data_IF_658494976841
#
_entry.id   IF_658494976841
#
_cell.length_a   1.000
_cell.length_b   1.000
_cell.length_c   1.000
_cell.angle_alpha   90.00
_cell.angle_beta   90.00
_cell.angle_gamma   90.00
#
_symmetry.space_group_name_H-M   'P 1'
#
loop_
_entity.id
_entity.type
_entity.pdbx_description
1 polymer ?
#
# COMPACT_ATOMS: atom_id res chain seq x y z
N UNK A 1 1.36 9.16 -28.63
CA UNK A 1 2.18 8.11 -27.64
C UNK A 1 2.92 8.43 -26.86
N UNK A 2 4.53 8.41 -26.90
CA UNK A 2 5.59 8.55 -25.79
C UNK A 2 5.11 9.39 -24.71
N UNK A 3 5.28 10.57 -24.78
CA UNK A 3 4.89 11.13 -24.24
C UNK A 3 3.42 11.81 -23.27
N UNK A 4 2.42 10.80 -23.65
CA UNK A 4 1.72 10.47 -22.78
C UNK A 4 1.24 8.87 -21.85
N UNK A 5 2.06 8.06 -22.36
CA UNK A 5 3.19 6.75 -21.70
C UNK A 5 3.81 7.73 -20.77
N UNK A 6 4.56 8.55 -20.39
CA UNK A 6 5.46 9.48 -19.96
C UNK A 6 4.75 9.57 -18.39
N UNK A 7 4.01 10.33 -18.92
CA UNK A 7 2.73 11.33 -18.15
C UNK A 7 1.89 10.56 -17.39
N UNK A 8 1.10 9.17 -18.01
CA UNK A 8 0.68 8.10 -17.29
C UNK A 8 1.68 7.53 -16.22
N UNK A 9 2.90 7.26 -16.24
CA UNK A 9 4.21 7.00 -15.50
C UNK A 9 4.17 7.52 -14.27
N UNK A 10 4.46 9.06 -14.95
CA UNK A 10 4.63 9.48 -13.98
C UNK A 10 3.21 10.46 -12.63
N UNK A 11 2.02 10.41 -13.36
CA UNK A 11 1.50 9.92 -12.48
C UNK A 11 1.30 8.47 -11.43
N UNK A 12 1.17 7.77 -12.23
CA UNK A 12 1.78 6.48 -11.18
C UNK A 12 2.55 6.92 -10.27
N UNK A 13 3.41 7.02 -10.45
CA UNK A 13 4.78 7.76 -9.57
C UNK A 13 4.35 8.94 -8.33
N UNK A 14 3.70 9.85 -9.16
CA UNK A 14 3.03 10.51 -7.85
C UNK A 14 1.69 10.55 -6.96
N UNK A 15 1.47 9.14 -7.63
CA UNK A 15 0.53 8.51 -6.57
C UNK A 15 0.66 7.84 -5.46
N UNK A 16 1.89 7.27 -5.59
CA UNK A 16 2.51 6.05 -5.03
C UNK A 16 3.78 7.08 -4.24
N UNK A 17 3.84 8.46 -4.21
CA UNK A 17 4.54 9.36 -3.19
C UNK A 17 4.12 9.59 -2.10
N UNK A 18 2.65 9.67 -1.92
CA UNK A 18 1.86 10.06 -0.48
C UNK A 18 2.43 9.02 0.26
N UNK A 19 2.92 9.27 1.64
CA UNK A 19 3.40 8.35 3.00
C UNK A 19 2.27 8.04 3.06
N UNK A 20 2.03 7.02 2.61
CA UNK A 20 0.61 5.61 3.80
C UNK A 20 1.20 4.81 4.17
N UNK A 21 0.28 3.79 4.69
CA UNK A 21 0.40 2.44 5.67
C UNK A 21 2.05 1.51 5.05
N UNK A 22 1.60 1.29 3.83
CA UNK A 22 2.13 0.88 2.79
C UNK A 22 3.47 1.17 2.78
N UNK A 23 4.11 2.48 2.70
CA UNK A 23 5.37 3.37 2.28
C UNK A 23 6.30 2.99 3.40
N UNK A 24 5.06 3.30 4.82
CA UNK A 24 5.92 3.00 6.25
C UNK A 24 5.85 1.57 6.54
N UNK A 25 5.27 0.54 6.17
CA UNK A 25 5.55 -0.68 6.17
C UNK A 25 6.85 -1.59 5.11
N UNK A 26 7.14 -0.42 4.36
CA UNK A 26 8.24 -1.05 3.71
C UNK A 26 9.56 -0.63 3.65
N UNK A 27 9.12 0.84 4.43
CA UNK A 27 9.98 1.61 4.95
C UNK A 27 11.42 0.66 6.15
N UNK A 28 10.12 0.67 7.26
CA UNK A 28 10.30 -0.16 8.40
C UNK A 28 10.88 -1.67 7.53
N UNK A 29 10.66 -2.56 6.69
CA UNK A 29 10.79 -3.67 6.42
C UNK A 29 12.27 -3.85 5.06
N UNK A 30 12.44 -2.86 4.77
CA UNK A 30 13.76 -2.74 4.06
C UNK A 30 14.95 -2.26 5.11
N UNK A 31 14.60 -1.33 5.67
CA UNK A 31 15.42 -1.17 6.99
C UNK A 31 15.99 -2.74 7.64
N UNK A 32 15.34 -3.45 8.30
CA UNK A 32 14.93 -4.37 8.95
C UNK A 32 15.69 -5.37 7.94
N UNK A 33 14.66 -6.01 7.20
CA UNK A 33 15.15 -6.75 6.62
C UNK A 33 15.65 -6.99 5.07
N UNK A 34 15.58 -6.04 4.50
CA UNK A 34 17.10 -5.89 3.42
C UNK A 34 15.82 -5.83 2.02
N UNK A 35 16.39 -5.36 1.19
CA UNK A 35 15.20 -4.05 -0.13
C UNK A 35 14.80 -5.52 -0.76
N UNK A 36 14.97 -6.93 -0.61
CA UNK A 36 14.05 -7.67 -0.95
C UNK A 36 12.88 -8.13 -0.81
N UNK A 37 12.56 -7.55 1.13
CA UNK A 37 11.47 -8.19 1.45
C UNK A 37 10.63 -6.69 1.54
N UNK A 38 11.28 -5.34 1.59
CA UNK A 38 10.63 -4.66 1.06
C UNK A 38 9.96 -4.46 -0.03
N UNK A 39 11.03 -4.78 -1.16
CA UNK A 39 10.47 -5.00 -2.60
C UNK A 39 9.48 -6.25 -2.70
N UNK A 40 9.23 -7.05 -2.30
CA UNK A 40 8.25 -8.04 -1.55
C UNK A 40 6.99 -7.67 -1.57
N UNK A 41 7.13 -6.70 -0.38
CA UNK A 41 5.79 -6.61 0.33
C UNK A 41 5.32 -5.17 -0.59
N UNK A 42 6.15 -4.30 -1.12
CA UNK A 42 5.52 -3.30 -2.47
C UNK A 42 5.08 -4.20 -3.64
N UNK A 43 5.43 -5.38 -4.00
CA UNK A 43 4.79 -6.25 -5.17
C UNK A 43 3.85 -6.70 -4.93
N UNK A 44 3.47 -7.45 -4.04
CA UNK A 44 2.34 -7.48 -3.09
C UNK A 44 1.25 -6.62 -2.64
N UNK A 45 1.65 -5.64 -2.81
CA UNK A 45 0.61 -4.16 -2.53
C UNK A 45 0.34 -3.87 -4.20
N UNK A 46 1.33 -3.55 -4.78
CA UNK A 46 0.72 -3.04 -6.17
C UNK A 46 -0.12 -4.83 -7.15
N UNK A 47 -0.01 -5.59 -6.74
CA UNK A 47 -0.72 -6.84 -7.34
C UNK A 47 -2.02 -6.76 -6.88
N UNK A 48 -2.17 -6.09 -5.22
CA UNK A 48 -3.98 -5.64 -5.03
C UNK A 48 -4.31 -4.25 -5.55
N UNK A 49 -3.34 -3.42 -6.00
CA UNK A 49 -3.72 -2.25 -7.11
C UNK A 49 -4.00 -2.88 -8.57
N UNK A 50 -3.20 -3.76 -8.98
CA UNK A 50 -3.63 -4.61 -10.27
C UNK A 50 -5.14 -5.08 -10.00
N UNK A 51 -5.62 -5.54 -9.13
CA UNK A 51 -7.27 -5.95 -8.72
C UNK A 51 -8.13 -5.18 -8.70
N UNK A 52 -7.88 -3.78 -8.14
CA UNK A 52 -8.54 -2.98 -8.00
C UNK A 52 -8.58 -2.02 -9.28
N UNK A 53 -7.55 -1.82 -10.29
CA UNK A 53 -7.50 -1.12 -11.18
C UNK A 53 -8.22 -2.19 -12.40
N UNK A 54 -8.26 -3.37 -12.75
CA UNK A 54 -9.26 -4.40 -13.24
C UNK A 54 -10.66 -4.34 -12.59
N UNK A 55 -11.06 -4.18 -11.44
CA UNK A 55 -12.12 -4.04 -10.95
C UNK A 55 -13.29 -3.15 -11.26
N UNK A 56 -11.98 -1.31 -11.22
CA UNK A 56 -12.44 -0.55 -12.01
C UNK A 56 -12.66 -0.36 -13.46
N UNK A 57 -12.41 -1.38 -13.67
CA UNK A 57 -12.72 -1.28 -15.41
C UNK A 57 -13.46 -1.95 -16.22
N UNK A 58 -13.59 -3.19 -14.98
CA UNK A 58 -15.17 -3.96 -15.63
C UNK A 58 -16.47 -3.34 -14.83
N UNK A 59 -16.02 -1.90 -14.25
CA UNK A 59 -17.50 -1.81 -13.35
C UNK A 59 -17.81 -2.29 -12.29
N UNK A 60 -16.95 -3.29 -11.46
CA UNK A 60 -17.41 -4.41 -10.78
C UNK A 60 -17.00 -3.15 -8.84
N UNK A 61 -16.49 -2.33 -9.19
CA UNK A 61 -16.22 -1.41 -8.06
C UNK A 61 -17.13 -0.42 -7.87
N UNK A 62 -18.24 -0.46 -8.76
CA UNK A 62 -19.66 -0.01 -7.96
C UNK A 62 -20.51 -0.89 -6.64
N UNK A 63 -19.80 -2.15 -6.80
CA UNK A 63 -19.90 -3.02 -5.59
C UNK A 63 -19.52 -2.66 -4.06
N UNK A 64 -18.24 -2.15 -4.46
CA UNK A 64 -17.99 -1.79 -3.34
C UNK A 64 -17.86 -0.53 -2.74
N UNK A 65 -18.67 0.84 -3.33
CA UNK A 65 -19.76 1.79 -3.00
C UNK A 65 -20.61 1.19 -2.29
N UNK A 66 -21.41 -0.11 -2.18
CA UNK A 66 -22.56 -0.32 -1.12
C UNK A 66 -22.44 -0.17 0.29
N UNK A 67 -22.99 0.79 1.03
CA UNK A 67 -22.70 0.81 2.18
C UNK A 67 -22.42 -0.46 3.09
N UNK A 68 -23.02 -1.27 2.85
CA UNK A 68 -22.67 -2.45 3.42
C UNK A 68 -21.15 -2.93 3.42
N UNK A 69 -20.76 -3.13 1.91
CA UNK A 69 -19.52 -3.56 1.66
C UNK A 69 -18.37 -2.26 2.02
N UNK A 70 -18.59 -1.09 2.03
CA UNK A 70 -18.08 -0.09 2.45
C UNK A 70 -17.27 0.05 3.83
N UNK A 71 -18.49 -0.30 4.96
CA UNK A 71 -18.32 -0.87 6.22
C UNK A 71 -17.67 -1.99 6.52
N UNK A 72 -17.79 -2.70 6.12
CA UNK A 72 -17.18 -4.16 6.11
C UNK A 72 -15.64 -3.50 6.22
N UNK A 73 -14.91 -2.78 5.21
CA UNK A 73 -14.26 -2.52 4.37
C UNK A 73 -13.45 -1.69 5.61
N UNK A 74 -14.21 -0.86 6.16
CA UNK A 74 -13.75 0.26 7.31
C UNK A 74 -13.07 -0.77 8.27
N UNK A 75 -14.16 -1.47 8.89
CA UNK A 75 -14.22 -3.06 10.20
C UNK A 75 -12.73 -3.43 10.10
N UNK A 76 -12.47 -3.92 8.95
CA UNK A 76 -11.44 -5.01 8.34
C UNK A 76 -10.50 -4.22 8.16
N UNK A 77 -10.37 -2.47 7.81
CA UNK A 77 -9.22 -2.40 7.31
C UNK A 77 -8.80 -2.10 9.16
N UNK A 78 -9.75 -1.68 9.87
CA UNK A 78 -9.04 -0.74 10.93
C UNK A 78 -8.67 -2.45 11.80
N UNK A 79 -9.44 -3.26 11.86
CA UNK A 79 -8.69 -4.60 12.44
C UNK A 79 -7.13 -5.06 11.42
N UNK A 80 -7.36 -4.90 10.77
CA UNK A 80 -5.66 -5.15 9.94
C UNK A 80 -4.75 -4.38 9.99
N UNK A 81 -4.53 -2.64 10.09
CA UNK A 81 -3.94 -2.34 10.60
C UNK A 81 -3.39 -1.92 11.81
N UNK A 82 -4.46 -1.89 13.05
CA UNK A 82 -4.55 -2.23 14.26
C UNK A 82 -3.85 -3.37 14.59
N UNK A 83 -3.77 -4.29 14.51
CA UNK A 83 -3.30 -5.50 14.31
C UNK A 83 -1.55 -5.53 14.22
N UNK A 84 -1.34 -4.97 12.98
CA UNK A 84 -0.37 -4.93 12.15
C UNK A 84 0.53 -4.00 13.14
N UNK A 85 0.13 -2.84 13.28
CA UNK A 85 0.41 -2.05 14.13
C UNK A 85 0.90 -1.72 15.49
N UNK A 86 0.11 -2.84 16.20
CA UNK A 86 0.32 -3.44 17.66
C UNK A 86 1.34 -4.69 17.30
N UNK A 87 1.51 -5.76 16.83
CA UNK A 87 2.15 -6.77 16.35
C UNK A 87 4.14 -5.39 16.00
N UNK A 88 3.93 -4.69 15.46
CA UNK A 88 5.18 -3.99 15.15
C UNK A 88 5.68 -3.03 16.16
N UNK A 89 4.82 -2.90 17.37
CA UNK A 89 5.26 -2.06 18.64
C UNK A 89 5.59 -3.11 19.08
N UNK A 90 4.99 -4.52 19.87
CA UNK A 90 5.70 -5.57 20.48
C UNK A 90 6.55 -6.10 20.13
N UNK A 91 6.88 -5.92 19.43
CA UNK A 91 8.10 -6.67 18.29
C UNK A 91 9.18 -5.99 18.26
N UNK A 92 9.34 -4.52 18.59
CA UNK A 92 9.92 -3.30 18.48
C UNK A 92 10.76 -3.73 19.35
N UNK A 93 11.02 -4.08 20.56
CA UNK A 93 11.81 -4.53 21.59
C UNK A 93 13.02 -5.62 21.00
N UNK A 94 12.04 -6.49 20.90
CA UNK A 94 12.86 -8.12 20.44
C UNK A 94 13.45 -8.34 19.12
N UNK A 95 12.88 -7.05 18.27
CA UNK A 95 13.92 -6.88 16.71
C UNK A 95 15.22 -6.37 17.19
N UNK A 96 15.31 -5.60 17.75
CA UNK A 96 16.85 -4.75 18.61
C UNK A 96 17.56 -5.53 19.54
N UNK A 97 17.08 -7.16 19.54
CA UNK A 97 18.23 -8.00 19.91
C UNK A 97 18.39 -9.69 19.13
N UNK A 98 17.46 -9.35 18.15
CA UNK A 98 17.91 -10.95 17.25
C UNK A 98 17.71 -9.63 15.75
N UNK A 99 19.22 -9.55 15.81
CA UNK A 99 19.87 -8.75 14.46
C UNK A 99 19.91 -9.57 13.31
N UNK A 100 20.07 -11.26 14.03
CA UNK A 100 20.58 -12.08 13.18
C UNK A 100 19.60 -13.69 13.22
N UNK A 101 18.37 -13.53 13.38
CA UNK A 101 17.28 -14.81 13.18
C UNK A 101 16.24 -15.08 13.03
N UNK A 102 15.73 -14.40 12.59
CA UNK A 102 14.10 -14.84 11.67
C UNK A 102 14.53 -13.75 10.40
N UNK A 103 15.21 -14.49 8.96
CA UNK A 103 14.71 -14.16 7.47
C UNK A 103 12.73 -14.34 7.67
N UNK A 104 12.55 -13.31 7.83
CA UNK A 104 11.25 -13.28 7.44
C UNK A 104 10.72 -14.09 5.72
N UNK A 105 9.89 -15.18 6.15
CA UNK A 105 9.88 -15.93 4.47
C UNK A 105 9.23 -14.75 3.35
N UNK A 106 10.08 -14.93 2.38
CA UNK A 106 9.90 -13.75 1.63
C UNK A 106 7.91 -13.79 1.34
N UNK A 107 7.29 -14.80 1.46
CA UNK A 107 5.86 -15.00 1.32
C UNK A 107 4.81 -13.83 1.90
N UNK A 108 5.53 -14.40 3.43
CA UNK A 108 4.68 -13.41 4.19
C UNK A 108 5.12 -11.92 4.04
N UNK A 109 6.45 -11.27 3.22
CA UNK A 109 6.31 -9.67 3.08
C UNK A 109 5.30 -9.62 2.09
N UNK A 110 5.23 -10.79 0.92
CA UNK A 110 4.62 -10.23 -0.17
C UNK A 110 3.01 -10.29 0.25
N UNK A 111 2.70 -11.76 0.99
CA UNK A 111 1.13 -11.71 1.59
C UNK A 111 0.84 -10.13 2.60
N UNK A 112 1.53 -9.95 3.27
CA UNK A 112 1.43 -8.62 4.11
C UNK A 112 1.13 -7.39 3.16
N UNK A 113 1.90 -7.14 2.39
CA UNK A 113 1.83 -6.11 1.39
C UNK A 113 0.15 -6.09 0.55
N UNK A 114 0.21 -7.18 -0.12
CA UNK A 114 -1.24 -7.82 -0.85
C UNK A 114 -2.43 -7.76 0.07
N UNK A 115 -2.42 -7.90 1.69
CA UNK A 115 -3.64 -7.87 2.14
C UNK A 115 -3.51 -6.15 2.88
N UNK A 116 -2.74 -5.63 2.68
CA UNK A 116 -2.08 -4.44 3.84
C UNK A 116 -3.38 -3.62 2.65
N UNK A 117 -2.77 -3.80 0.98
CA UNK A 117 -3.43 -2.56 -0.10
C UNK A 117 -4.68 -3.49 -0.14
N UNK A 118 -4.85 -4.43 -0.40
CA UNK A 118 -5.92 -4.60 -0.96
C UNK A 118 -7.68 -4.88 -0.09
N UNK A 119 -7.09 -4.28 1.79
CA UNK A 119 -8.37 -4.14 2.54
C UNK A 119 -7.60 -2.92 2.97
N UNK A 120 -6.81 -1.72 2.13
CA UNK A 120 -7.04 -0.35 2.98
C UNK A 120 -7.61 -0.04 2.02
N UNK A 121 -9.33 0.93 2.78
CA UNK A 121 -10.32 1.32 2.43
C UNK A 121 -9.88 2.92 2.00
N UNK A 122 -8.29 3.47 2.00
CA UNK A 122 -7.63 4.26 1.63
C UNK A 122 -7.54 3.92 0.05
N UNK A 123 -6.80 3.14 -0.01
CA UNK A 123 -6.41 2.39 -1.70
C UNK A 123 -7.81 2.28 -2.50
N UNK A 124 -8.50 1.56 -1.59
CA UNK A 124 -10.11 1.78 -2.28
C UNK A 124 -10.72 2.41 -2.88
N UNK A 125 -10.64 3.98 -1.92
CA UNK A 125 -11.28 5.48 -2.11
C UNK A 125 -10.74 5.87 -3.46
N UNK A 126 -9.24 5.45 -3.16
CA UNK A 126 -8.59 6.08 -4.25
C UNK A 126 -8.36 5.90 -5.46
N UNK A 127 -8.88 4.28 -5.77
CA UNK A 127 -8.68 3.59 -7.14
C UNK A 127 -9.91 4.18 -7.87
N UNK A 128 -10.98 4.10 -6.80
CA UNK A 128 -11.99 4.17 -7.49
C UNK A 128 -12.27 5.76 -7.79
N UNK A 129 -12.16 6.81 -6.89
CA UNK A 129 -12.42 8.09 -7.36
C UNK A 129 -11.23 8.45 -8.24
N UNK A 130 -9.48 8.50 -7.91
CA UNK A 130 -8.68 8.75 -9.12
C UNK A 130 -8.48 8.26 -10.42
N UNK A 131 -8.35 6.67 -9.88
CA UNK A 131 -8.42 6.37 -10.69
C UNK A 131 -9.66 5.81 -11.74
N UNK A 132 -10.62 5.83 -11.58
CA UNK A 132 -12.18 6.11 -12.05
C UNK A 132 -12.47 6.79 -12.81
N UNK A 133 -12.22 8.59 -12.54
CA UNK A 133 -12.49 9.52 -13.38
C UNK A 133 -11.58 9.45 -14.23
N UNK A 134 -9.93 9.21 -13.75
CA UNK A 134 -9.13 9.09 -15.30
C UNK A 134 -9.19 7.68 -15.96
N UNK A 135 -10.08 6.92 -16.00
CA UNK A 135 -10.21 5.72 -16.71
C UNK A 135 -11.52 5.91 -17.61
N UNK A 136 -12.16 6.73 -17.21
CA UNK A 136 -13.56 7.50 -17.86
C UNK A 136 -12.88 8.78 -18.92
N UNK A 137 -12.40 9.27 -18.64
CA UNK A 137 -11.41 10.21 -19.43
C UNK A 137 -10.49 9.14 -20.46
N UNK A 138 -9.84 8.34 -20.46
CA UNK A 138 -8.94 7.38 -20.91
C UNK A 138 -9.93 6.73 -21.92
N UNK A 139 -10.91 6.10 -21.57
CA UNK A 139 -12.31 5.38 -22.02
C UNK A 139 -12.95 6.56 -23.61
N UNK A 140 -13.09 7.58 -23.10
CA UNK A 140 -13.47 8.63 -24.26
C UNK A 140 -12.87 8.74 -25.07
N UNK A 141 -11.86 9.24 -24.70
CA UNK A 141 -10.30 9.59 -25.92
C UNK A 141 -9.30 8.55 -26.85
N UNK A 142 -9.88 7.55 -26.27
CA UNK A 142 -8.78 6.11 -26.49
C UNK A 142 -9.41 5.01 -27.16
N UNK A 143 -8.70 3.92 -27.59
CA UNK A 143 -9.30 2.63 -27.97
C UNK A 143 -8.92 1.95 -26.94
N UNK A 144 -9.59 0.71 -26.29
CA UNK A 144 -9.61 -0.38 -25.21
C UNK A 144 -8.05 -0.26 -24.78
N UNK A 145 -7.91 -1.11 -26.33
CA UNK A 145 -6.07 -1.35 -26.19
C UNK A 145 -4.97 -0.33 -25.68
N UNK A 146 -5.27 1.08 -25.89
CA UNK A 146 -4.33 1.92 -25.38
C UNK A 146 -4.89 2.36 -24.01
N UNK A 147 -5.93 2.03 -23.83
CA UNK A 147 -6.99 2.68 -22.28
C UNK A 147 -5.87 1.50 -21.46
N UNK A 148 -5.47 0.19 -22.00
CA UNK A 148 -4.96 -0.99 -21.15
C UNK A 148 -3.11 -0.92 -20.93
N UNK A 149 -3.11 0.12 -22.00
CA UNK A 149 -1.52 0.45 -21.81
C UNK A 149 -0.89 1.39 -21.16
N UNK A 150 -1.92 2.41 -21.07
CA UNK A 150 -1.59 3.46 -20.31
C UNK A 150 -1.83 3.47 -18.86
N UNK A 151 -3.17 1.98 -18.24
CA UNK A 151 -2.98 1.69 -17.21
C UNK A 151 -2.07 0.79 -16.70
N UNK A 152 -1.41 0.22 -17.58
CA UNK A 152 -0.07 -0.69 -17.63
C UNK A 152 1.12 0.38 -17.09
N UNK A 153 1.25 1.63 -17.49
CA UNK A 153 1.83 2.80 -17.64
C UNK A 153 2.22 3.13 -16.11
N UNK A 154 0.75 3.75 -15.46
CA UNK A 154 0.08 3.75 -14.39
C UNK A 154 1.10 2.59 -13.27
N UNK A 155 0.82 1.38 -13.93
CA UNK A 155 1.43 0.57 -12.57
C UNK A 155 2.43 0.00 -12.84
N UNK A 156 3.48 0.74 -13.98
CA UNK A 156 4.70 0.48 -14.14
C UNK A 156 5.65 1.80 -13.06
N UNK A 157 4.47 3.00 -13.26
CA UNK A 157 5.30 4.28 -12.08
C UNK A 157 4.70 4.03 -10.42
N UNK A 158 3.93 3.33 -10.53
CA UNK A 158 3.96 2.79 -9.09
C UNK A 158 5.16 1.76 -8.55
N UNK A 159 5.39 0.75 -9.56
CA UNK A 159 5.84 0.06 -9.35
C UNK A 159 7.73 0.32 -9.69
N UNK A 160 7.82 1.95 -9.94
CA UNK A 160 9.36 2.55 -9.75
C UNK A 160 9.22 3.03 -8.59
N UNK A 161 8.31 3.77 -7.78
CA UNK A 161 8.40 4.02 -6.98
C UNK A 161 8.75 3.20 -5.80
N UNK A 162 7.76 1.67 -5.85
CA UNK A 162 8.17 0.72 -4.69
C UNK A 162 9.60 0.24 -4.83
N UNK A 163 10.30 0.43 -6.30
CA UNK A 163 11.46 -0.12 -6.22
C UNK A 163 12.52 1.53 -5.80
N UNK A 164 12.44 2.32 -5.97
CA UNK A 164 12.74 3.99 -5.05
C UNK A 164 12.33 3.19 -3.79
N UNK A 165 11.76 3.04 -2.64
CA UNK A 165 11.61 3.14 -1.97
C UNK A 165 11.90 1.82 -1.24
N UNK A 166 12.26 0.65 -1.57
CA UNK A 166 13.12 -0.65 -1.11
C UNK A 166 14.16 -0.32 -1.11
N UNK A 167 15.06 0.28 -2.41
CA UNK A 167 16.26 0.78 -2.00
C UNK A 167 16.82 2.23 -1.70
N UNK A 168 16.02 2.71 -1.43
CA UNK A 168 16.17 4.18 -0.04
C UNK A 168 16.36 2.99 1.17
N UNK A 169 15.00 2.74 1.87
CA UNK A 169 15.13 2.23 3.31
C UNK A 169 16.14 0.84 3.44
N UNK A 170 16.34 -0.07 2.45
CA UNK A 170 17.67 -0.77 2.43
C UNK A 170 18.94 0.14 2.07
N UNK A 171 19.24 0.93 1.81
CA UNK A 171 20.38 2.06 1.82
C UNK A 171 20.33 2.18 3.11
N UNK A 172 19.59 2.80 3.84
CA UNK A 172 19.45 3.29 5.08
C UNK A 172 19.99 2.28 6.62
N UNK A 173 19.80 1.03 5.73
CA UNK A 173 20.43 -0.23 6.55
C UNK A 173 21.45 -0.26 7.21
N UNK A 174 22.59 0.76 6.69
CA UNK A 174 23.84 0.90 7.44
C UNK A 174 23.98 1.82 8.76
N UNK A 175 22.91 2.80 8.87
CA UNK A 175 22.85 3.37 9.73
C UNK A 175 22.06 3.11 11.10
N UNK A 176 21.90 1.87 11.45
CA UNK A 176 20.90 1.23 12.13
C UNK A 176 21.48 1.04 13.99
N UNK A 177 21.09 1.65 14.71
CA UNK A 177 21.32 1.15 15.62
C UNK A 177 20.39 0.19 16.54
N UNK A 178 20.01 -0.37 17.42
CA UNK A 178 18.95 -1.25 18.18
C UNK A 178 17.94 -0.50 18.52
N UNK A 179 18.42 0.54 18.94
CA UNK A 179 17.40 2.06 19.21
C UNK A 179 16.70 2.46 18.79
N UNK A 180 17.25 2.89 17.33
CA UNK A 180 16.65 3.72 16.34
C UNK A 180 16.05 2.72 15.48
N UNK A 181 16.32 1.34 15.25
CA UNK A 181 15.48 0.31 14.46
C UNK A 181 13.83 -0.16 15.50
N UNK A 182 13.73 0.00 17.31
CA UNK A 182 12.94 0.20 17.60
C UNK A 182 12.18 1.32 17.64
N UNK A 183 13.00 2.05 17.38
CA UNK A 183 12.15 4.12 17.33
C UNK A 183 11.17 3.80 16.00
N UNK A 184 12.06 3.21 14.77
CA UNK A 184 11.06 3.56 13.94
C UNK A 184 9.73 2.41 13.79
N UNK A 185 10.20 1.29 14.06
CA UNK A 185 9.26 0.26 14.58
C UNK A 185 7.81 0.76 15.55
N UNK A 186 8.55 1.45 16.70
CA UNK A 186 7.31 2.02 17.47
C UNK A 186 6.61 3.07 16.47
N UNK A 187 6.97 3.88 15.90
CA UNK A 187 6.46 5.04 14.67
C UNK A 187 5.62 4.96 14.07
N UNK A 188 6.53 3.54 13.07
CA UNK A 188 5.28 2.62 11.96
C UNK A 188 4.30 2.13 12.84
N UNK A 189 4.37 1.62 14.02
CA UNK A 189 3.21 0.92 14.54
C UNK A 189 2.05 1.59 15.27
N UNK A 190 2.57 2.99 15.76
CA UNK A 190 1.72 3.55 15.95
C UNK A 190 0.71 4.56 14.57
N UNK A 191 1.81 5.00 13.79
CA UNK A 191 0.92 5.60 12.72
C UNK A 191 -0.02 4.80 12.22
N UNK A 192 0.34 3.28 12.05
CA UNK A 192 -0.51 1.91 11.45
C UNK A 192 -1.85 2.26 12.64
N UNK A 193 -1.56 2.01 13.74
CA UNK A 193 -2.93 2.15 14.38
C UNK A 193 -3.76 3.56 14.70
N UNK A 194 -2.95 4.01 14.30
CA UNK A 194 -3.76 5.25 13.94
C UNK A 194 -4.86 5.56 12.36
N UNK A 195 -3.80 4.87 11.27
CA UNK A 195 -5.27 4.77 10.38
C UNK A 195 -6.01 3.61 10.80
N UNK A 196 -5.66 2.98 11.56
CA UNK A 196 -6.65 1.86 12.08
C UNK A 196 -7.51 2.73 12.62
N UNK A 197 -7.43 3.30 13.68
CA UNK A 197 -8.33 3.91 14.47
C UNK A 197 -9.35 5.15 14.07
N UNK A 198 -8.88 6.08 12.75
CA UNK A 198 -9.61 6.35 11.94
C UNK A 198 -10.22 5.61 10.74
N UNK A 199 -9.81 4.56 10.82
CA UNK A 199 -10.65 3.45 9.66
C UNK A 199 -12.05 3.24 11.00
N UNK A 200 -11.97 3.00 11.84
CA UNK A 200 -12.44 2.35 12.97
C UNK A 200 -13.88 3.66 13.23
N UNK A 201 -13.29 4.79 13.34
CA UNK A 201 -14.30 6.08 13.41
C UNK A 201 -15.25 5.97 12.01
N UNK A 202 -14.36 5.88 11.08
CA UNK A 202 -15.64 6.16 9.23
C UNK A 202 -16.42 4.82 9.21
N UNK A 203 -16.17 3.44 10.12
CA UNK A 203 -16.85 2.80 10.12
C UNK A 203 -18.14 2.66 11.34
N UNK A 204 -17.86 3.61 12.66
CA UNK A 204 -18.82 3.99 12.99
C UNK A 204 -19.97 5.33 12.57
N UNK A 205 -19.48 6.11 12.00
CA UNK A 205 -20.11 6.81 11.65
C UNK A 205 -20.60 6.06 10.05
N UNK A 206 -20.14 5.23 9.49
CA UNK A 206 -20.95 4.70 8.65
C UNK A 206 -22.33 3.73 9.51
N UNK A 207 -22.06 3.42 10.38
CA UNK A 207 -23.12 2.41 11.04
C UNK A 207 -24.55 3.16 11.74
N UNK A 208 -24.18 4.15 12.16
CA UNK A 208 -24.71 5.10 13.46
C UNK A 208 -24.64 6.41 12.83
N UNK A 209 -24.19 6.88 11.90
CA UNK A 209 -24.42 8.53 11.78
C UNK A 209 -25.25 8.78 10.76
#
# INVERSE_FOLDING_TARGET
>A
MMNVLLSHMLLGLSLAAPIGPINAAQMERGIRSGFFHAWLLGLGALCADGIFMLLVYFGVIHFLGIPFMQTFLWLFGFFVLTYIGVESILNARRTAVRLHAHKEAAVKSLAAGFFMSLFNPLSILFWLGIYGSMLADMIAKYEAREVLLYSAAVLTGIMLWDVFMALLSSSFRRLLTPGLLAAISVASGLSLIGFGVYFGLEAYDALFG
#
